data_IF_650270606740
#
_entry.id   IF_650270606740
#
_cell.length_a   1.000
_cell.length_b   1.000
_cell.length_c   1.000
_cell.angle_alpha   90.00
_cell.angle_beta   90.00
_cell.angle_gamma   90.00
#
_symmetry.space_group_name_H-M   'P 1'
#
loop_
_entity.id
_entity.type
_entity.pdbx_description
1 polymer ?
#
# COMPACT_ATOMS: atom_id res chain seq x y z
N UNK A 1 4.03 -27.58 -17.13
CA UNK A 1 3.46 -26.33 -17.64
C UNK A 1 4.12 -25.24 -17.58
N UNK A 2 4.83 -25.20 -18.80
CA UNK A 2 5.78 -24.25 -19.01
C UNK A 2 5.58 -23.00 -19.53
N UNK A 3 5.39 -22.04 -18.11
CA UNK A 3 5.09 -20.44 -18.71
C UNK A 3 5.96 -20.03 -19.10
N UNK A 4 6.42 -19.19 -20.27
CA UNK A 4 7.52 -18.03 -20.92
C UNK A 4 7.08 -17.48 -19.96
N UNK A 5 8.06 -16.74 -19.85
CA UNK A 5 8.37 -15.49 -18.90
C UNK A 5 7.94 -14.77 -19.99
N UNK A 6 7.24 -13.65 -19.77
CA UNK A 6 7.22 -12.19 -20.88
C UNK A 6 7.44 -11.20 -19.65
N UNK A 7 7.89 -10.32 -20.24
CA UNK A 7 8.83 -9.34 -19.84
C UNK A 7 8.40 -7.68 -20.41
N UNK A 8 8.05 -6.76 -20.09
CA UNK A 8 7.35 -5.64 -20.56
C UNK A 8 8.09 -4.45 -20.00
N UNK A 9 8.85 -3.60 -20.57
CA UNK A 9 9.37 -2.40 -19.99
C UNK A 9 8.14 -0.72 -20.38
N UNK A 10 8.06 -0.33 -19.59
CA UNK A 10 7.11 1.37 -20.15
C UNK A 10 8.20 2.25 -19.28
N UNK A 11 7.74 3.13 -20.21
CA UNK A 11 8.69 4.33 -20.02
C UNK A 11 7.41 5.79 -19.92
N UNK A 12 7.31 6.56 -19.21
CA UNK A 12 5.87 7.37 -19.05
C UNK A 12 6.51 8.87 -18.62
N UNK A 13 6.42 9.76 -19.00
CA UNK A 13 7.02 11.06 -18.09
C UNK A 13 6.06 11.42 -17.30
N UNK A 14 4.97 10.63 -16.59
CA UNK A 14 3.97 10.48 -15.62
C UNK A 14 3.40 9.62 -14.91
N UNK A 15 3.21 9.06 -13.99
CA UNK A 15 2.51 8.16 -13.41
C UNK A 15 1.11 8.37 -12.15
N UNK A 16 0.05 7.66 -13.09
CA UNK A 16 -0.89 8.56 -12.82
C UNK A 16 -1.41 6.96 -12.04
N UNK A 17 -1.05 5.28 -12.47
CA UNK A 17 -1.73 4.49 -11.94
C UNK A 17 -1.00 3.21 -12.35
N UNK A 18 -0.98 2.03 -11.83
CA UNK A 18 -0.40 0.70 -11.49
C UNK A 18 -1.42 -0.18 -11.22
N UNK A 19 -1.98 -0.69 -12.18
CA UNK A 19 -2.68 -1.87 -12.44
C UNK A 19 -2.54 -3.73 -12.43
N UNK A 20 -2.41 -4.42 -11.68
CA UNK A 20 -1.31 -5.91 -11.81
C UNK A 20 -2.79 -6.30 -11.39
N UNK A 21 -3.40 -7.71 -12.17
CA UNK A 21 -4.20 -8.42 -11.78
C UNK A 21 -3.57 -10.23 -12.03
N UNK A 22 -4.05 -10.76 -11.75
CA UNK A 22 -3.56 -12.48 -11.80
C UNK A 22 -2.59 -12.89 -11.27
N UNK A 23 -1.25 -13.17 -11.66
CA UNK A 23 0.03 -13.48 -11.11
C UNK A 23 1.00 -12.80 -11.74
N UNK A 24 0.87 -11.47 -11.42
CA UNK A 24 2.00 -10.41 -11.86
C UNK A 24 2.60 -9.61 -11.53
N UNK A 25 4.37 -9.68 -11.33
CA UNK A 25 5.31 -8.98 -10.99
C UNK A 25 5.32 -7.70 -11.82
N UNK A 26 5.54 -6.40 -10.59
CA UNK A 26 5.89 -5.01 -11.42
C UNK A 26 6.96 -4.60 -10.39
N UNK A 27 7.77 -3.43 -10.63
CA UNK A 27 8.61 -2.66 -10.58
C UNK A 27 8.69 -1.33 -10.73
N UNK A 28 8.56 -0.43 -10.18
CA UNK A 28 8.07 1.05 -10.47
C UNK A 28 9.35 1.39 -9.91
N UNK A 29 9.42 2.66 -10.55
CA UNK A 29 11.21 3.36 -10.08
C UNK A 29 11.03 5.26 -11.33
N UNK A 30 11.41 5.85 -10.37
CA UNK A 30 11.64 7.33 -11.24
C UNK A 30 10.81 8.26 -10.85
N UNK A 31 9.48 7.61 -10.08
CA UNK A 31 8.10 8.79 -9.88
C UNK A 31 8.21 9.22 -8.89
N UNK A 32 9.42 9.67 -8.20
CA UNK A 32 9.05 10.37 -6.90
C UNK A 32 8.79 11.94 -7.11
N UNK A 33 8.13 12.84 -5.98
CA UNK A 33 7.77 14.45 -5.94
C UNK A 33 6.50 14.63 -7.36
N UNK A 34 5.94 13.49 -7.80
CA UNK A 34 4.65 13.66 -8.82
C UNK A 34 4.11 15.08 -8.21
N UNK A 35 3.79 15.96 -8.71
CA UNK A 35 2.25 16.69 -8.28
C UNK A 35 1.08 16.11 -8.35
N UNK A 36 0.69 15.06 -8.06
CA UNK A 36 -0.14 14.17 -8.59
C UNK A 36 -0.45 12.97 -7.86
N UNK A 37 -1.48 12.27 -8.25
CA UNK A 37 -2.29 11.09 -7.34
C UNK A 37 -1.65 10.21 -7.83
N UNK A 38 -1.12 9.36 -6.95
CA UNK A 38 -0.48 7.69 -7.71
C UNK A 38 -1.72 6.51 -7.38
N UNK A 39 -2.37 5.95 -8.49
CA UNK A 39 -3.04 4.92 -7.92
C UNK A 39 -2.31 3.12 -7.58
N UNK A 40 -2.59 2.98 -6.97
CA UNK A 40 -2.02 1.31 -7.39
C UNK A 40 -2.50 0.60 -6.86
N UNK A 41 -3.52 -0.78 -7.79
CA UNK A 41 -4.34 -1.26 -7.30
C UNK A 41 -3.66 -3.28 -8.17
N UNK A 42 -3.77 -3.76 -6.98
CA UNK A 42 -3.53 -5.02 -7.25
C UNK A 42 -4.79 -6.44 -6.70
N UNK A 43 -4.34 -7.03 -7.56
CA UNK A 43 -5.17 -8.47 -7.57
C UNK A 43 -4.69 -9.55 -7.96
N UNK A 44 -5.60 -10.29 -7.36
CA UNK A 44 -5.20 -12.03 -7.80
C UNK A 44 -4.02 -12.75 -6.98
N UNK A 45 -2.83 -12.85 -7.22
CA UNK A 45 -1.61 -12.71 -6.49
C UNK A 45 -0.45 -12.56 -7.21
N UNK A 46 -0.70 -10.98 -7.38
CA UNK A 46 0.23 -9.95 -7.36
C UNK A 46 1.44 -9.67 -7.10
N UNK A 47 2.03 -9.06 -6.88
CA UNK A 47 3.37 -8.48 -6.66
C UNK A 47 3.97 -6.99 -6.94
N UNK A 48 3.96 -5.79 -6.23
CA UNK A 48 4.44 -4.35 -7.23
C UNK A 48 5.73 -3.92 -5.66
N UNK A 49 6.47 -4.00 -6.67
CA UNK A 49 7.63 -2.64 -5.62
C UNK A 49 7.25 -1.29 -6.60
N UNK A 50 7.24 -0.18 -5.38
CA UNK A 50 6.51 1.07 -6.06
C UNK A 50 7.49 1.99 -5.10
N UNK A 51 8.15 2.68 -6.02
CA UNK A 51 9.65 3.42 -5.78
C UNK A 51 9.01 4.73 -6.44
N UNK A 52 8.24 5.60 -5.92
CA UNK A 52 7.79 6.62 -6.32
C UNK A 52 6.62 6.93 -5.33
N UNK A 53 6.62 8.37 -5.20
CA UNK A 53 5.06 9.22 -3.89
C UNK A 53 4.86 9.94 -4.90
N UNK A 54 3.52 10.62 -5.05
CA UNK A 54 3.20 11.90 -5.51
C UNK A 54 2.35 12.32 -3.85
N UNK A 55 1.82 13.79 -4.41
CA UNK A 55 1.46 13.91 -3.16
C UNK A 55 0.16 13.19 -2.47
N UNK A 56 -0.75 12.21 -3.33
CA UNK A 56 -1.19 11.60 -2.99
C UNK A 56 -0.95 10.26 -2.88
N UNK A 57 -1.09 8.97 -2.55
CA UNK A 57 -0.68 7.67 -2.84
C UNK A 57 -2.41 7.03 -2.57
N UNK A 58 -3.07 6.31 -3.41
CA UNK A 58 -4.14 5.29 -3.52
C UNK A 58 -3.63 3.83 -3.32
N UNK A 59 -3.96 3.30 -2.60
CA UNK A 59 -3.56 1.53 -2.77
C UNK A 59 -5.07 0.77 -2.46
N UNK A 60 -5.20 -0.15 -3.42
CA UNK A 60 -5.62 -0.90 -3.42
C UNK A 60 -5.65 -2.23 -3.57
N UNK A 61 -5.16 -3.70 -2.18
CA UNK A 61 -4.81 -4.44 -2.58
C UNK A 61 -5.84 -5.70 -2.09
N UNK A 62 -5.96 -6.66 -3.39
CA UNK A 62 -6.93 -8.08 -2.84
C UNK A 62 -6.26 -9.13 -3.15
N UNK A 63 -6.78 -9.87 -2.82
CA UNK A 63 -6.90 -11.81 -3.50
C UNK A 63 -5.25 -12.10 -1.70
N UNK A 64 -4.45 -12.46 -2.60
CA UNK A 64 -3.22 -12.67 -2.08
C UNK A 64 -2.47 -12.13 -2.71
N UNK A 65 -2.11 -10.71 -2.58
CA UNK A 65 -0.80 -9.25 -3.26
C UNK A 65 -0.33 -8.68 -2.11
N UNK A 66 0.89 -8.20 -2.71
CA UNK A 66 1.67 -7.43 -2.14
C UNK A 66 2.50 -6.33 -2.57
N UNK A 67 2.30 -5.59 -2.01
CA UNK A 67 2.64 -3.84 -2.20
C UNK A 67 3.88 -3.82 -1.61
N UNK A 68 5.12 -3.18 -1.82
CA UNK A 68 6.06 -2.86 -1.51
C UNK A 68 6.12 -1.62 -1.87
N UNK A 69 5.96 0.09 -1.17
CA UNK A 69 6.00 1.49 -1.32
C UNK A 69 7.08 2.37 -0.41
N UNK A 70 7.59 3.04 -1.13
CA UNK A 70 8.29 3.94 -0.94
C UNK A 70 8.42 5.34 -1.27
N UNK A 71 8.88 6.45 -0.70
CA UNK A 71 8.74 7.36 -1.42
C UNK A 71 8.43 8.90 -0.02
N UNK A 72 7.99 10.25 -0.52
CA UNK A 72 7.10 10.98 0.37
C UNK A 72 5.67 11.47 -0.14
N UNK A 73 5.13 11.44 0.72
CA UNK A 73 3.45 11.83 0.27
C UNK A 73 3.08 12.77 1.12
N UNK A 74 1.78 13.43 1.00
CA UNK A 74 0.96 14.02 1.89
C UNK A 74 0.26 13.16 2.39
N UNK A 75 -0.87 12.35 1.74
CA UNK A 75 -1.62 11.63 2.14
C UNK A 75 -1.47 10.06 1.47
N UNK A 76 -1.99 9.18 2.35
CA UNK A 76 -1.70 7.53 2.26
C UNK A 76 -2.87 7.28 2.54
N UNK A 77 -3.69 6.74 1.79
CA UNK A 77 -4.99 6.26 1.11
C UNK A 77 -4.86 4.46 1.04
N UNK A 78 -5.52 3.18 1.70
CA UNK A 78 -4.81 2.25 1.62
C UNK A 78 -6.39 1.34 1.98
N UNK A 79 -6.78 0.57 1.01
CA UNK A 79 -7.69 -0.57 1.34
C UNK A 79 -7.01 -1.88 0.81
N UNK A 80 -7.18 -2.99 1.89
CA UNK A 80 -6.08 -3.77 1.90
C UNK A 80 -6.84 -4.94 2.23
N UNK A 81 -7.57 -6.16 1.54
CA UNK A 81 -8.62 -7.13 1.34
C UNK A 81 -7.86 -8.91 1.23
N UNK A 82 -8.31 -9.58 1.32
CA UNK A 82 -7.71 -11.15 1.41
C UNK A 82 -6.91 -11.75 2.28
N UNK A 83 -5.52 -12.44 1.69
CA UNK A 83 -4.11 -12.36 2.74
C UNK A 83 -3.02 -11.70 1.68
N UNK A 84 -3.67 -10.41 1.90
CA UNK A 84 -3.06 -9.31 1.69
C UNK A 84 -1.58 -8.54 2.35
N UNK A 85 -0.67 -8.10 1.84
CA UNK A 85 0.42 -7.31 2.31
C UNK A 85 1.02 -5.53 1.92
N UNK A 86 0.23 -4.92 2.74
CA UNK A 86 1.02 -3.50 2.07
C UNK A 86 2.42 -3.24 3.35
N UNK A 87 3.55 -3.08 2.21
CA UNK A 87 4.78 -3.09 3.13
C UNK A 87 5.32 -1.46 2.93
N UNK A 88 4.52 -0.48 3.42
CA UNK A 88 5.01 0.97 3.61
C UNK A 88 5.81 1.70 4.73
N UNK A 89 6.55 1.02 5.17
CA UNK A 89 7.72 1.82 6.20
C UNK A 89 8.47 2.70 5.76
N UNK A 90 8.23 2.57 4.17
CA UNK A 90 9.64 3.35 3.57
C UNK A 90 8.76 4.73 3.15
N UNK A 91 7.41 4.39 3.10
CA UNK A 91 6.66 5.95 2.67
C UNK A 91 6.41 6.55 4.09
N UNK A 92 7.04 8.24 3.77
CA UNK A 92 6.39 9.34 4.73
C UNK A 92 5.20 9.49 4.70
N UNK A 93 4.56 9.85 5.42
CA UNK A 93 2.91 10.47 4.79
C UNK A 93 2.78 11.20 5.77
N UNK A 94 2.34 12.43 5.55
CA UNK A 94 1.79 12.95 6.80
C UNK A 94 0.61 13.07 7.09
N UNK A 95 -0.76 12.68 6.36
CA UNK A 95 -1.66 11.52 6.85
C UNK A 95 -1.36 10.05 6.53
N UNK A 96 -2.13 9.61 7.06
CA UNK A 96 -2.09 7.93 6.56
C UNK A 96 -3.59 7.70 7.14
N UNK A 97 -4.33 6.77 6.09
CA UNK A 97 -5.96 6.18 6.19
C UNK A 97 -5.91 5.07 5.74
N UNK A 98 -5.81 3.84 6.67
CA UNK A 98 -5.79 2.34 5.63
C UNK A 98 -6.99 1.64 6.59
N UNK A 99 -7.70 1.37 5.65
CA UNK A 99 -8.60 0.23 5.97
C UNK A 99 -7.77 -1.33 5.28
N UNK A 100 -8.05 -2.14 6.78
CA UNK A 100 -7.81 -3.41 6.54
C UNK A 100 -8.57 -4.58 7.00
N UNK A 101 -8.94 -5.76 5.87
CA UNK A 101 -9.95 -6.88 6.47
C UNK A 101 -9.08 -8.62 6.13
N UNK A 102 -10.01 -9.32 6.32
CA UNK A 102 -9.46 -10.72 6.00
C UNK A 102 -8.04 -10.95 6.80
N UNK A 103 -7.23 -11.69 6.21
CA UNK A 103 -6.25 -12.20 7.11
C UNK A 103 -4.98 -11.59 6.53
N UNK A 104 -4.91 -10.59 6.43
CA UNK A 104 -4.06 -9.03 5.74
C UNK A 104 -3.60 -8.46 6.70
N UNK A 105 -2.35 -8.03 6.14
CA UNK A 105 -1.27 -7.27 7.23
C UNK A 105 -0.73 -5.63 6.51
N UNK A 106 -1.05 -4.55 7.13
CA UNK A 106 -0.02 -3.20 6.76
C UNK A 106 0.97 -2.52 7.79
N UNK A 107 1.60 -2.06 7.04
CA UNK A 107 3.03 -1.45 7.66
C UNK A 107 3.18 -0.27 7.53
N UNK A 108 2.91 0.69 8.47
CA UNK A 108 2.93 2.20 7.58
C UNK A 108 3.81 3.26 8.68
N UNK A 109 4.25 4.34 8.41
CA UNK A 109 4.89 5.08 9.15
C UNK A 109 4.05 6.57 8.54
N UNK A 110 3.34 6.89 9.84
CA UNK A 110 2.12 7.87 9.70
C UNK A 110 2.99 9.21 10.66
N UNK A 111 2.99 10.31 9.96
CA UNK A 111 3.64 11.40 10.74
C UNK A 111 3.07 12.75 11.43
N UNK A 112 1.91 12.88 10.98
CA UNK A 112 0.92 13.44 11.99
C UNK A 112 -0.45 13.17 11.92
N UNK A 113 -0.85 12.41 11.11
CA UNK A 113 -2.35 12.02 11.26
C UNK A 113 -2.32 10.56 11.38
N UNK A 114 -3.02 9.83 12.05
CA UNK A 114 -3.12 7.92 11.46
C UNK A 114 -4.72 7.84 11.63
N UNK A 115 -5.39 7.24 10.76
CA UNK A 115 -6.78 7.08 10.46
C UNK A 115 -6.42 5.25 10.38
N UNK A 116 -7.17 4.65 11.10
CA UNK A 116 -6.78 2.91 10.71
C UNK A 116 -8.06 1.84 11.24
N UNK A 117 -8.79 1.45 10.24
CA UNK A 117 -9.71 0.19 10.65
C UNK A 117 -9.12 -1.05 10.34
N UNK A 118 -9.35 -1.70 11.46
CA UNK A 118 -8.97 -3.13 11.13
C UNK A 118 -9.75 -3.77 11.75
N UNK A 119 -10.03 -5.05 10.66
CA UNK A 119 -11.37 -6.47 10.58
C UNK A 119 -10.76 -7.89 10.20
N UNK A 120 -11.32 -8.75 11.13
CA UNK A 120 -11.00 -10.18 10.69
C UNK A 120 -9.82 -10.87 11.95
N UNK A 121 -9.03 -11.32 11.12
CA UNK A 121 -7.60 -11.58 11.36
C UNK A 121 -6.20 -10.82 10.87
N UNK A 122 -6.91 -9.39 10.54
CA UNK A 122 -5.99 -8.71 10.13
C UNK A 122 -4.93 -8.00 11.40
N UNK A 123 -3.94 -7.65 10.88
CA UNK A 123 -3.00 -6.54 11.73
C UNK A 123 -2.08 -5.55 11.08
N UNK A 124 -2.46 -4.46 11.52
CA UNK A 124 -1.86 -2.86 11.04
C UNK A 124 -0.84 -2.64 12.07
N UNK A 125 0.47 -2.81 11.59
CA UNK A 125 1.64 -2.42 12.34
C UNK A 125 2.27 -0.79 11.96
N UNK A 126 2.11 0.14 13.01
CA UNK A 126 2.89 1.17 12.80
C UNK A 126 3.90 1.75 13.52
N UNK A 127 4.61 2.73 12.60
CA UNK A 127 5.79 3.42 13.32
C UNK A 127 5.82 4.73 13.33
N UNK A 128 6.13 5.62 14.62
CA UNK A 128 6.10 7.08 14.63
C UNK A 128 5.35 7.35 16.07
N UNK A 129 5.36 8.75 15.55
CA UNK A 129 4.18 9.15 17.11
C UNK A 129 3.22 10.30 16.68
N UNK A 130 2.26 10.01 15.71
CA UNK A 130 1.10 10.70 14.77
C UNK A 130 0.61 11.78 15.94
N UNK A 131 0.26 12.83 16.13
CA UNK A 131 -0.62 13.59 16.70
C UNK A 131 -2.12 13.64 17.23
N UNK A 132 -2.29 12.90 15.76
CA UNK A 132 -4.09 12.43 16.20
C UNK A 132 -3.70 10.97 15.43
N UNK A 133 -4.92 10.01 16.42
CA UNK A 133 -4.62 8.71 16.09
C UNK A 133 -6.43 8.68 16.24
N UNK A 134 -7.07 7.56 15.29
CA UNK A 134 -8.05 6.81 15.28
C UNK A 134 -8.43 5.37 14.62
N UNK A 135 -8.74 4.48 15.55
CA UNK A 135 -8.39 2.97 15.64
C UNK A 135 -9.97 2.62 15.42
N UNK A 136 -10.24 2.13 14.81
CA UNK A 136 -11.49 1.18 14.48
C UNK A 136 -10.64 -0.47 14.53
N UNK A 137 -11.16 -1.17 15.34
CA UNK A 137 -10.47 -2.57 15.42
C UNK A 137 -11.82 -3.45 15.69
N UNK A 138 -12.63 -4.87 15.10
CA UNK A 138 -13.65 -5.63 14.95
C UNK A 138 -12.62 -7.18 15.11
N UNK A 139 -13.28 -7.94 15.20
CA UNK A 139 -12.97 -9.53 15.39
C UNK A 139 -11.85 -9.19 16.20
N UNK A 140 -10.68 -10.02 15.63
CA UNK A 140 -9.61 -10.75 16.15
C UNK A 140 -8.78 -9.87 15.68
N UNK A 141 -8.83 -8.62 14.89
CA UNK A 141 -8.04 -7.85 13.98
C UNK A 141 -6.67 -6.95 15.46
N UNK A 142 -5.56 -6.42 14.88
CA UNK A 142 -4.64 -5.57 15.94
C UNK A 142 -4.20 -4.59 15.19
N UNK A 143 -4.08 -2.95 15.99
CA UNK A 143 -3.37 -2.07 15.13
C UNK A 143 -2.23 -2.26 16.28
N UNK A 144 -1.24 -2.00 16.32
CA UNK A 144 0.11 -2.71 16.70
C UNK A 144 1.54 -1.40 16.41
N UNK A 145 1.48 -0.58 17.36
CA UNK A 145 2.76 0.42 17.47
C UNK A 145 4.18 -0.46 17.63
N UNK A 146 5.04 -0.47 16.58
CA UNK A 146 6.25 -1.07 16.78
C UNK A 146 7.80 -0.22 17.17
#
# INVERSE_FOLDING_TARGET
RDRYRIDFTITLPTLVAVHLSGAAKGTVSGFQGQNSVIRTMLSGASECTLDGAGINVQVDISGASKLTASGTTDNLYGTISGASFLLAYGVAADEVDIAVSGSSKAYVAPVNSFFAEASGNSRIYYKGDPFTKHFETSGNAQIIKE
#
